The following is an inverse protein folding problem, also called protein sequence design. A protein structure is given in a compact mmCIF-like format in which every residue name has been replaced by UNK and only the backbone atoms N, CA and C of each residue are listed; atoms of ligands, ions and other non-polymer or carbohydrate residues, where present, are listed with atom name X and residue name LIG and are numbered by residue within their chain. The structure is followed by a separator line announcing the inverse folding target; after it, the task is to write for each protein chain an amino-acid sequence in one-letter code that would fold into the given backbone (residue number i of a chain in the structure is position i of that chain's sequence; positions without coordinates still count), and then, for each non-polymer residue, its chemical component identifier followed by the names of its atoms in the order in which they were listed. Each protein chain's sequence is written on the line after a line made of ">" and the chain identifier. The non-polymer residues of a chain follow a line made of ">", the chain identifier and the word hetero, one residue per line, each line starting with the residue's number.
data_IF_879707989322
#
_entry.id   IF_879707989322
#
_cell.length_a   1.000
_cell.length_b   1.000
_cell.length_c   1.000
_cell.angle_alpha   90.00
_cell.angle_beta   90.00
_cell.angle_gamma   90.00
#
_symmetry.space_group_name_H-M   'P 1'
#
loop_
_entity.id
_entity.type
_entity.pdbx_description
1 polymer ?
#
# COMPACT_ATOMS: atom_id res chain seq x y z
N UNK A 1 12.48 -10.51 19.37
CA UNK A 1 11.28 -9.73 19.29
C UNK A 1 10.23 -10.53 19.10
N UNK A 2 9.02 -10.42 19.71
CA UNK A 2 7.78 -11.47 19.79
C UNK A 2 6.90 -10.65 19.42
N UNK A 3 6.76 -9.80 18.49
CA UNK A 3 5.76 -8.90 17.63
C UNK A 3 5.54 -9.85 16.24
N UNK A 4 6.02 -10.58 15.57
CA UNK A 4 6.16 -10.68 14.01
C UNK A 4 5.67 -12.06 14.36
N UNK A 5 5.45 -12.56 15.29
CA UNK A 5 4.82 -14.37 16.18
C UNK A 5 3.52 -13.98 16.06
N UNK A 6 2.80 -13.03 16.61
CA UNK A 6 1.27 -13.10 17.18
C UNK A 6 0.97 -12.22 16.27
N UNK A 7 1.07 -11.54 14.83
CA UNK A 7 0.55 -11.50 13.90
C UNK A 7 -0.52 -13.14 13.19
N UNK A 8 0.10 -14.07 13.38
CA UNK A 8 -0.67 -15.30 12.75
C UNK A 8 -1.83 -16.10 13.60
N UNK A 9 -1.86 -15.50 15.07
CA UNK A 9 -3.40 -15.68 15.60
C UNK A 9 -4.48 -15.22 15.30
N UNK A 10 -5.45 -15.10 14.17
CA UNK A 10 -6.55 -14.58 14.55
C UNK A 10 -7.41 -15.15 15.62
N UNK A 11 -8.12 -15.10 16.76
CA UNK A 11 -8.98 -15.45 18.09
C UNK A 11 -9.96 -16.00 17.07
N UNK A 12 -10.30 -17.26 16.86
CA UNK A 12 -11.38 -17.60 16.21
C UNK A 12 -12.82 -17.57 17.17
N UNK A 13 -13.42 -16.63 17.06
CA UNK A 13 -15.02 -16.40 17.73
C UNK A 13 -15.59 -17.30 17.28
N UNK A 14 -16.21 -18.07 18.49
CA UNK A 14 -17.80 -18.72 18.11
C UNK A 14 -18.91 -18.33 16.80
N UNK A 15 -18.42 -18.62 15.87
CA UNK A 15 -19.50 -18.20 14.81
C UNK A 15 -20.88 -18.61 15.22
N UNK A 16 -21.45 -18.40 15.78
CA UNK A 16 -23.31 -18.21 16.33
C UNK A 16 -23.58 -18.25 14.47
N UNK A 17 -23.98 -19.29 14.16
CA UNK A 17 -24.86 -19.43 12.73
C UNK A 17 -26.20 -19.05 12.94
N UNK A 18 -26.83 -18.07 12.39
CA UNK A 18 -27.85 -17.49 12.52
C UNK A 18 -28.70 -17.99 11.27
N UNK A 19 -29.80 -18.97 11.79
CA UNK A 19 -30.69 -19.83 10.94
C UNK A 19 -31.88 -18.22 10.55
N UNK A 20 -31.42 -18.70 9.04
CA UNK A 20 -32.18 -18.23 7.83
C UNK A 20 -34.13 -18.53 7.92
N UNK A 21 -34.56 -17.55 8.33
CA UNK A 21 -36.22 -17.86 8.40
C UNK A 21 -36.84 -18.43 7.32
N UNK A 22 -37.02 -19.40 6.74
CA UNK A 22 -38.06 -19.95 5.58
C UNK A 22 -39.18 -19.60 5.43
N UNK A 23 -39.31 -18.89 4.11
CA UNK A 23 -40.63 -18.40 3.53
C UNK A 23 -41.47 -19.47 2.98
N UNK A 24 -42.27 -19.74 3.57
CA UNK A 24 -43.62 -20.54 2.84
C UNK A 24 -44.47 -19.64 2.04
N UNK A 25 -44.26 -20.08 0.51
CA UNK A 25 -45.17 -19.54 -0.09
C UNK A 25 -46.57 -19.77 0.14
N UNK A 26 -47.41 -19.14 -0.40
CA UNK A 26 -49.09 -19.36 -0.51
C UNK A 26 -49.27 -18.29 -2.07
N UNK A 27 -50.03 -19.38 -2.92
CA UNK A 27 -50.59 -19.29 -4.18
C UNK A 27 -51.35 -18.34 -3.98
N UNK A 28 -51.92 -17.00 -4.65
CA UNK A 28 -53.37 -16.90 -5.17
C UNK A 28 -53.38 -16.44 -6.27
N UNK A 29 -54.03 -17.13 -7.19
CA UNK A 29 -54.18 -16.23 -8.56
C UNK A 29 -55.50 -15.51 -8.27
N UNK A 30 -55.86 -14.11 -9.27
CA UNK A 30 -56.83 -13.50 -9.79
C UNK A 30 -56.39 -12.25 -10.97
N UNK A 31 -57.06 -13.22 -12.10
CA UNK A 31 -57.10 -12.19 -13.20
C UNK A 31 -58.38 -10.93 -13.30
N UNK A 32 -57.71 -10.00 -13.55
CA UNK A 32 -58.49 -8.63 -14.14
C UNK A 32 -58.19 -7.98 -14.99
N UNK A 33 -58.92 -8.21 -16.18
CA UNK A 33 -58.85 -7.58 -17.34
C UNK A 33 -59.90 -6.20 -17.18
N UNK A 34 -59.45 -5.27 -17.46
CA UNK A 34 -60.16 -4.06 -17.89
C UNK A 34 -59.43 -3.11 -19.03
N UNK A 35 -60.15 -2.77 -20.15
CA UNK A 35 -60.15 -2.11 -21.49
C UNK A 35 -60.12 -0.42 -21.08
N UNK A 36 -59.55 0.23 -22.55
CA UNK A 36 -60.42 1.50 -22.45
C UNK A 36 -59.75 2.85 -21.79
N UNK A 37 -59.16 4.11 -22.48
CA UNK A 37 -60.11 4.73 -23.65
C UNK A 37 -59.35 5.54 -24.33
N UNK A 38 -59.18 5.44 -25.47
CA UNK A 38 -57.97 6.78 -26.47
C UNK A 38 -58.76 8.12 -26.44
N UNK A 39 -58.61 9.18 -25.65
CA UNK A 39 -59.10 10.10 -26.20
C UNK A 39 -57.68 11.27 -26.80
N UNK A 40 -57.82 12.05 -28.00
CA UNK A 40 -57.58 12.32 -28.42
C UNK A 40 -57.58 14.01 -28.01
N UNK A 41 -57.19 14.95 -27.98
CA UNK A 41 -57.30 16.87 -28.10
C UNK A 41 -55.99 17.14 -28.66
N UNK A 42 -56.08 17.49 -29.68
CA UNK A 42 -55.16 18.56 -30.59
C UNK A 42 -55.45 19.88 -30.07
N UNK A 43 -54.58 20.25 -29.72
CA UNK A 43 -54.42 21.67 -28.88
C UNK A 43 -52.82 22.43 -29.95
N UNK A 44 -53.14 23.53 -30.59
CA UNK A 44 -52.79 24.65 -31.07
C UNK A 44 -51.39 24.66 -30.83
N UNK A 45 -50.01 24.87 -31.56
CA UNK A 45 -49.28 25.28 -31.74
C UNK A 45 -49.10 26.82 -31.76
N UNK A 46 -48.33 27.63 -30.77
CA UNK A 46 -48.06 29.25 -31.33
C UNK A 46 -46.61 28.94 -31.67
N UNK A 47 -46.20 29.55 -32.31
CA UNK A 47 -44.99 29.89 -33.09
C UNK A 47 -44.09 30.85 -32.46
N UNK A 48 -42.98 30.37 -31.41
CA UNK A 48 -41.97 31.83 -30.59
C UNK A 48 -40.46 31.44 -31.14
N UNK A 49 -40.41 32.73 -31.43
CA UNK A 49 -39.15 33.18 -31.98
C UNK A 49 -37.65 32.49 -31.30
N UNK A 50 -36.54 32.52 -32.00
CA UNK A 50 -35.07 31.54 -31.75
C UNK A 50 -34.75 32.59 -30.34
N UNK A 51 -34.70 32.42 -29.13
CA UNK A 51 -33.92 32.96 -28.09
C UNK A 51 -33.10 32.12 -28.20
N UNK A 52 -32.00 33.48 -28.17
CA UNK A 52 -30.62 33.66 -28.01
C UNK A 52 -29.69 32.18 -27.23
N UNK A 53 -29.09 31.36 -27.64
CA UNK A 53 -28.18 29.99 -27.06
C UNK A 53 -27.29 30.68 -26.28
N UNK A 54 -27.50 30.49 -25.04
CA UNK A 54 -26.24 30.53 -24.01
C UNK A 54 -25.27 29.79 -23.94
N UNK A 55 -24.09 29.87 -24.47
CA UNK A 55 -23.26 28.92 -24.29
C UNK A 55 -23.01 27.52 -22.98
N UNK A 56 -22.87 26.62 -23.28
CA UNK A 56 -22.70 25.47 -22.47
C UNK A 56 -21.30 25.75 -21.73
N UNK A 57 -22.16 26.05 -20.41
CA UNK A 57 -21.23 25.80 -19.00
C UNK A 57 -20.87 24.16 -19.09
N UNK A 58 -19.54 24.19 -19.73
CA UNK A 58 -18.21 22.80 -20.00
C UNK A 58 -17.99 23.26 -18.35
N UNK A 59 -18.55 22.56 -17.32
CA UNK A 59 -17.51 22.53 -16.23
C UNK A 59 -16.69 21.81 -16.43
N UNK A 60 -15.56 21.65 -16.30
CA UNK A 60 -14.51 20.97 -16.44
C UNK A 60 -14.50 20.15 -15.08
N UNK A 61 -15.01 19.13 -15.09
CA UNK A 61 -14.79 18.26 -14.51
C UNK A 61 -13.45 17.94 -13.77
N UNK A 62 -12.11 18.49 -13.58
CA UNK A 62 -11.06 18.49 -12.93
C UNK A 62 -11.28 16.68 -12.82
N UNK A 63 -10.90 16.03 -13.50
CA UNK A 63 -10.44 14.56 -13.06
C UNK A 63 -9.45 14.46 -12.37
N UNK A 64 -9.66 14.83 -10.95
CA UNK A 64 -8.52 14.80 -10.06
C UNK A 64 -8.13 13.51 -10.02
N UNK A 65 -7.23 13.14 -10.96
CA UNK A 65 -5.88 12.00 -11.39
C UNK A 65 -5.11 12.17 -10.48
N UNK A 66 -4.92 11.09 -9.97
CA UNK A 66 -3.42 11.03 -8.86
C UNK A 66 -1.99 11.69 -10.21
N UNK A 67 -1.14 12.09 -9.41
CA UNK A 67 0.01 12.72 -9.68
C UNK A 67 0.84 12.06 -10.42
N UNK A 68 1.31 12.38 -11.45
CA UNK A 68 2.50 11.83 -12.07
C UNK A 68 3.76 12.39 -11.58
N UNK A 69 4.64 10.93 -10.55
CA UNK A 69 5.84 11.32 -10.41
C UNK A 69 6.96 11.28 -10.86
N UNK A 70 8.09 11.78 -10.11
CA UNK A 70 9.24 11.48 -10.39
C UNK A 70 10.74 12.01 -9.78
N UNK A 71 11.73 11.64 -9.82
CA UNK A 71 12.38 12.47 -8.42
C UNK A 71 13.35 13.33 -9.62
N UNK A 72 13.32 14.16 -8.15
CA UNK A 72 14.36 15.79 -8.95
C UNK A 72 14.82 16.03 -7.49
N UNK A 73 15.72 15.21 -7.40
CA UNK A 73 17.04 16.36 -6.56
C UNK A 73 16.73 14.82 -5.73
N UNK A 74 16.31 15.70 -4.24
CA UNK A 74 16.09 14.92 -2.96
C UNK A 74 15.06 15.52 -2.88
N UNK A 75 13.87 15.25 -4.45
CA UNK A 75 11.95 15.55 -3.81
C UNK A 75 11.22 14.67 -4.53
N UNK A 76 10.45 14.27 -3.91
CA UNK A 76 9.63 13.90 -5.52
C UNK A 76 8.60 14.80 -6.15
N UNK A 77 8.78 14.88 -7.11
CA UNK A 77 7.94 15.53 -7.59
C UNK A 77 6.46 15.51 -8.94
N UNK A 78 5.72 16.13 -9.21
CA UNK A 78 4.76 15.80 -10.23
C UNK A 78 5.67 16.46 -11.19
N UNK A 79 4.59 16.11 -12.52
CA UNK A 79 4.96 16.39 -13.86
C UNK A 79 5.01 18.01 -14.53
N UNK A 80 4.87 18.32 -13.32
CA UNK A 80 5.10 20.29 -13.50
C UNK A 80 6.37 20.53 -12.67
N UNK A 81 7.04 19.44 -12.17
CA UNK A 81 8.27 19.72 -11.37
C UNK A 81 7.56 20.89 -9.70
N UNK A 82 6.65 20.16 -9.77
CA UNK A 82 5.75 20.69 -7.91
C UNK A 82 6.64 20.01 -6.95
N UNK A 83 6.83 19.81 -6.04
CA UNK A 83 7.46 18.92 -4.94
C UNK A 83 5.84 18.15 -4.56
N UNK A 84 5.22 16.86 -4.14
CA UNK A 84 4.24 16.16 -3.65
C UNK A 84 4.62 15.55 -2.52
N UNK A 85 4.31 15.84 -1.36
CA UNK A 85 4.32 14.93 0.05
C UNK A 85 3.43 13.93 0.04
N UNK A 86 3.78 12.96 0.40
CA UNK A 86 2.92 11.79 0.22
C UNK A 86 2.40 11.56 2.03
N UNK A 87 1.39 11.74 2.13
CA UNK A 87 0.67 11.72 3.61
C UNK A 87 -0.68 10.13 3.24
N UNK A 88 0.07 9.36 3.58
CA UNK A 88 -0.67 7.97 3.57
C UNK A 88 -1.09 7.06 4.64
N UNK A 89 -1.85 6.07 4.01
CA UNK A 89 -1.90 4.97 4.58
C UNK A 89 -1.37 3.83 4.35
N UNK A 90 -1.08 2.56 4.88
CA UNK A 90 -0.93 1.50 4.31
C UNK A 90 -2.38 0.70 3.90
N UNK A 91 -2.52 -0.24 3.31
CA UNK A 91 -3.94 -0.87 3.42
C UNK A 91 -3.75 -2.59 3.49
N UNK A 92 -3.41 -2.41 4.59
CA UNK A 92 -3.17 -4.13 4.93
C UNK A 92 -4.02 -5.29 4.24
N UNK A 93 -3.98 -6.61 4.62
CA UNK A 93 -4.95 -7.27 4.10
C UNK A 93 -4.16 -8.42 2.79
N UNK A 94 -4.21 -7.59 2.22
CA UNK A 94 -3.47 -8.19 0.71
C UNK A 94 -2.16 -9.26 0.59
N UNK A 95 -1.43 -8.61 1.93
CA UNK A 95 -0.16 -9.59 2.03
C UNK A 95 -0.26 -11.19 2.86
N UNK A 96 -1.36 -11.32 3.37
CA UNK A 96 -1.68 -12.60 4.70
C UNK A 96 -2.78 -13.34 3.96
N UNK A 97 -3.88 -12.39 3.72
CA UNK A 97 -5.34 -13.03 3.44
C UNK A 97 -5.43 -14.29 2.59
N UNK A 98 -4.84 -13.61 1.41
CA UNK A 98 -4.67 -14.61 0.19
C UNK A 98 -4.23 -16.31 0.26
N UNK A 99 -2.74 -16.26 1.03
CA UNK A 99 -1.75 -17.24 1.30
C UNK A 99 -2.75 -18.01 2.55
N UNK A 100 -3.44 -17.54 3.72
CA UNK A 100 -4.09 -17.84 4.49
C UNK A 100 -5.50 -18.66 4.16
N UNK A 101 -6.10 -18.37 3.08
CA UNK A 101 -7.14 -18.79 2.35
C UNK A 101 -8.88 -18.01 2.87
N UNK A 102 -8.16 -16.58 2.81
CA UNK A 102 -9.56 -15.80 3.66
C UNK A 102 -9.92 -14.70 2.83
N UNK A 103 -9.06 -14.88 1.35
CA UNK A 103 -9.81 -13.50 0.51
C UNK A 103 -8.51 -12.69 0.04
N UNK A 104 -8.86 -11.70 -0.40
CA UNK A 104 -7.52 -10.96 -1.07
C UNK A 104 -7.53 -9.41 -0.19
N UNK A 105 -8.78 -8.98 0.03
CA UNK A 105 -8.54 -8.10 0.99
C UNK A 105 -9.46 -8.13 2.48
N UNK A 106 -8.98 -7.12 3.42
CA UNK A 106 -10.07 -7.27 4.88
C UNK A 106 -11.02 -6.67 4.69
N UNK A 107 -11.49 -5.90 3.94
CA UNK A 107 -12.64 -5.12 3.69
C UNK A 107 -13.00 -4.15 2.57
N UNK A 108 -13.33 -3.25 2.14
CA UNK A 108 -14.24 -3.08 1.41
C UNK A 108 -12.84 -2.19 0.21
N UNK A 109 -13.32 -2.81 -0.83
CA UNK A 109 -12.26 -1.90 -1.84
C UNK A 109 -13.67 -0.88 -2.75
N UNK A 110 -14.49 0.05 -2.68
CA UNK A 110 -15.59 0.60 -2.92
C UNK A 110 -14.92 2.06 -3.12
N UNK A 111 -15.62 2.69 -3.50
CA UNK A 111 -15.55 4.19 -3.35
C UNK A 111 -16.14 4.96 -2.37
N UNK A 112 -16.50 4.27 -1.46
CA UNK A 112 -17.07 4.77 0.33
C UNK A 112 -16.11 4.57 0.85
N UNK A 113 -15.14 3.56 0.88
CA UNK A 113 -13.86 3.38 1.94
C UNK A 113 -12.61 4.29 1.23
N UNK A 114 -12.85 4.82 -0.48
CA UNK A 114 -11.99 5.59 -0.77
C UNK A 114 -12.16 7.13 -0.63
N UNK A 115 -13.55 7.26 -0.17
CA UNK A 115 -13.69 8.75 0.13
C UNK A 115 -13.72 8.72 1.70
N UNK A 116 -13.17 7.86 2.75
CA UNK A 116 -13.34 7.93 3.98
C UNK A 116 -12.14 7.96 4.06
N UNK A 117 -10.92 7.98 3.97
CA UNK A 117 -9.42 8.03 3.71
C UNK A 117 -9.75 9.70 2.92
N UNK A 118 -9.39 10.03 2.22
CA UNK A 118 -9.74 11.74 1.21
C UNK A 118 -10.11 12.43 2.42
N UNK A 119 -11.72 11.65 3.09
CA UNK A 119 -12.17 13.08 4.60
C UNK A 119 -10.67 13.13 5.52
N UNK A 120 -9.62 12.05 5.40
CA UNK A 120 -9.25 12.54 6.38
C UNK A 120 -7.52 13.47 5.72
N UNK A 121 -7.44 13.49 4.40
CA UNK A 121 -6.42 14.03 3.67
C UNK A 121 -5.01 13.34 3.74
N UNK A 122 -5.74 12.01 2.78
CA UNK A 122 -4.82 11.09 2.75
C UNK A 122 -4.80 11.32 1.24
N UNK A 123 -3.63 11.11 0.46
CA UNK A 123 -3.57 11.21 -0.94
C UNK A 123 -2.38 10.58 -1.67
N UNK A 124 -2.21 9.42 -0.51
CA UNK A 124 -1.17 7.88 -0.82
C UNK A 124 -1.70 6.79 -0.36
N UNK A 125 -1.84 5.83 -1.00
CA UNK A 125 -2.11 4.28 -0.41
C UNK A 125 -1.09 3.36 -0.51
N UNK A 126 -0.63 2.81 -0.08
CA UNK A 126 0.27 1.70 -0.01
C UNK A 126 -0.16 0.40 0.17
N UNK A 127 -0.01 -0.04 -0.76
CA UNK A 127 -0.74 -1.64 -0.95
C UNK A 127 0.24 -3.14 -0.41
N UNK A 128 0.34 -3.65 0.48
CA UNK A 128 1.31 -4.57 0.71
C UNK A 128 0.82 -5.89 0.01
N UNK A 129 1.77 -6.30 -1.22
CA UNK A 129 1.74 -7.96 -2.22
C UNK A 129 2.22 -9.16 -1.27
N UNK A 130 1.75 -9.83 -1.82
CA UNK A 130 2.12 -11.30 -1.31
C UNK A 130 2.72 -11.75 -2.72
N UNK A 131 3.69 -12.19 -2.61
CA UNK A 131 4.77 -12.54 -3.51
C UNK A 131 4.39 -13.83 -4.35
N UNK A 132 4.04 -14.64 -3.64
CA UNK A 132 3.53 -16.36 -3.90
C UNK A 132 1.90 -15.97 -4.55
N UNK A 133 1.28 -14.76 -4.05
CA UNK A 133 -0.36 -15.08 -4.54
C UNK A 133 -0.18 -14.13 -5.86
N UNK A 134 0.33 -13.19 -5.98
CA UNK A 134 0.88 -12.14 -7.07
C UNK A 134 1.55 -13.61 -8.48
N UNK A 135 2.34 -14.80 -7.88
CA UNK A 135 2.88 -14.79 -8.87
C UNK A 135 2.32 -16.71 -9.28
N UNK A 136 0.83 -16.84 -8.15
CA UNK A 136 -0.04 -17.91 -8.46
C UNK A 136 0.74 -18.84 -8.29
N UNK A 137 1.64 -19.04 -6.98
CA UNK A 137 1.91 -20.51 -6.18
C UNK A 137 1.65 -21.30 -6.08
N UNK A 138 1.30 -22.95 -6.27
CA UNK A 138 0.70 -23.49 -6.32
C UNK A 138 -0.07 -24.36 -5.36
N UNK A 139 0.45 -23.95 -3.95
CA UNK A 139 -0.09 -23.90 -2.35
C UNK A 139 -0.93 -22.91 -2.14
N UNK A 140 -1.41 -21.74 -3.18
CA UNK A 140 -2.20 -20.69 -2.46
C UNK A 140 -3.22 -21.04 -3.16
N UNK A 141 -4.59 -20.88 -2.84
CA UNK A 141 -5.86 -21.20 -3.39
C UNK A 141 -6.45 -20.27 -4.75
N UNK A 142 -6.24 -20.88 -5.76
CA UNK A 142 -6.14 -20.34 -7.00
C UNK A 142 -7.69 -19.38 -7.23
N UNK A 143 -8.45 -19.27 -6.52
CA UNK A 143 -9.31 -17.78 -6.42
C UNK A 143 -8.85 -16.82 -5.61
N UNK A 144 -8.04 -17.03 -4.92
CA UNK A 144 -7.14 -15.96 -4.43
C UNK A 144 -5.47 -15.64 -5.19
N UNK A 145 -5.31 -16.54 -6.14
CA UNK A 145 -4.05 -16.48 -6.60
C UNK A 145 -3.38 -16.17 -8.02
N UNK A 146 -2.42 -15.94 -8.62
CA UNK A 146 -2.33 -15.16 -10.13
C UNK A 146 -3.18 -14.49 -10.47
N UNK A 147 -3.76 -14.46 -11.66
CA UNK A 147 -4.65 -13.62 -12.27
C UNK A 147 -5.53 -13.32 -11.41
N UNK A 148 -6.38 -13.52 -10.84
CA UNK A 148 -7.34 -13.71 -9.84
C UNK A 148 -6.88 -12.16 -8.43
N UNK A 149 -5.91 -12.55 -8.10
CA UNK A 149 -5.29 -11.92 -7.25
C UNK A 149 -4.41 -10.34 -8.06
N UNK A 150 -3.67 -10.81 -8.63
CA UNK A 150 -3.76 -9.71 -9.90
C UNK A 150 -4.93 -8.65 -10.36
N UNK A 151 -5.54 -9.33 -10.51
CA UNK A 151 -6.95 -7.92 -11.36
C UNK A 151 -8.04 -7.54 -10.19
N UNK A 152 -7.42 -7.93 -8.60
CA UNK A 152 -8.64 -7.62 -7.88
C UNK A 152 -7.03 -6.15 -7.00
N UNK A 153 -6.19 -6.27 -7.50
CA UNK A 153 -5.14 -5.41 -7.01
C UNK A 153 -5.46 -4.52 -8.17
N UNK A 154 -5.53 -4.40 -9.35
CA UNK A 154 -5.41 -3.68 -10.59
C UNK A 154 -6.75 -3.01 -10.44
N UNK A 155 -7.25 -3.68 -10.06
CA UNK A 155 -8.63 -3.05 -10.03
C UNK A 155 -8.49 -1.72 -8.92
N UNK A 156 -8.16 -1.97 -7.97
CA UNK A 156 -7.91 -1.19 -6.24
C UNK A 156 -7.21 -0.18 -6.90
N UNK A 157 -5.72 -0.24 -7.28
CA UNK A 157 -5.32 0.19 -7.94
C UNK A 157 -5.82 1.86 -8.93
N UNK A 158 -7.08 1.18 -9.60
CA UNK A 158 -7.37 1.93 -10.80
C UNK A 158 -8.41 2.91 -10.09
N UNK A 159 -9.10 2.14 -8.77
CA UNK A 159 -10.15 3.07 -8.51
C UNK A 159 -9.19 4.53 -7.59
N UNK A 160 -8.04 3.96 -6.66
CA UNK A 160 -7.37 4.57 -5.77
C UNK A 160 -6.63 6.08 -6.23
N UNK A 161 -6.08 6.14 -7.87
CA UNK A 161 -5.45 6.61 -9.19
C UNK A 161 -6.67 7.54 -9.00
N UNK A 162 -7.62 6.81 -9.74
CA UNK A 162 -9.27 8.09 -10.12
C UNK A 162 -9.63 8.96 -9.29
N UNK A 163 -8.91 8.57 -7.98
CA UNK A 163 -9.20 9.56 -6.67
C UNK A 163 -8.41 10.43 -6.45
N UNK A 164 -7.24 10.30 -6.95
CA UNK A 164 -6.03 11.42 -7.30
C UNK A 164 -5.31 10.99 -5.95
N UNK A 165 -5.25 9.75 -5.57
CA UNK A 165 -4.41 9.38 -4.70
C UNK A 165 -3.54 8.66 -5.54
N UNK A 166 -1.89 8.63 -4.83
CA UNK A 166 -0.74 7.88 -5.40
C UNK A 166 -0.72 6.35 -4.80
N UNK A 167 -0.34 5.54 -5.45
CA UNK A 167 -0.18 4.04 -4.81
C UNK A 167 1.30 3.70 -4.98
N UNK A 168 1.49 2.95 -3.76
CA UNK A 168 2.81 2.60 -3.45
C UNK A 168 2.34 0.76 -2.85
N UNK A 169 3.11 0.20 -4.10
CA UNK A 169 2.97 -1.25 -3.98
C UNK A 169 4.55 -1.86 -3.46
N UNK A 170 4.51 -2.50 -2.97
CA UNK A 170 5.63 -3.11 -2.04
C UNK A 170 5.29 -5.05 -1.85
N UNK A 171 6.23 -5.32 -2.28
CA UNK A 171 6.25 -6.59 -1.59
C UNK A 171 6.74 -7.17 -0.24
N UNK A 172 5.57 -7.36 0.22
CA UNK A 172 5.81 -7.18 1.74
C UNK A 172 5.63 -8.65 2.36
N UNK A 173 5.30 -9.62 1.52
CA UNK A 173 5.23 -10.69 2.20
C UNK A 173 5.99 -12.00 1.07
N UNK A 174 7.30 -12.33 1.17
CA UNK A 174 8.05 -12.93 0.31
C UNK A 174 6.88 -14.46 0.27
N UNK A 175 7.96 -15.36 -0.54
CA UNK A 175 7.50 -16.87 -1.12
C UNK A 175 7.16 -17.54 0.08
N UNK A 176 6.47 -18.25 0.54
CA UNK A 176 6.55 -19.23 1.33
C UNK A 176 4.78 -19.78 2.01
N UNK A 177 4.16 -20.74 2.53
CA UNK A 177 3.36 -21.30 3.02
C UNK A 177 3.00 -20.57 4.78
N UNK A 178 3.98 -19.88 5.15
CA UNK A 178 3.17 -19.19 6.75
C UNK A 178 3.22 -19.97 7.69
N UNK A 179 3.73 -21.00 7.92
CA UNK A 179 3.23 -21.97 8.96
C UNK A 179 3.41 -21.44 10.43
N UNK A 180 2.56 -21.90 11.33
CA UNK A 180 2.68 -21.42 12.81
C UNK A 180 4.56 -21.15 13.38
N UNK A 181 5.02 -22.06 12.87
CA UNK A 181 6.26 -21.85 13.08
C UNK A 181 7.21 -22.52 11.68
N UNK A 182 7.92 -21.01 11.70
CA UNK A 182 8.92 -20.99 10.14
C UNK A 182 10.31 -20.40 10.54
N UNK A 183 11.30 -21.11 10.06
CA UNK A 183 12.71 -20.72 9.38
C UNK A 183 12.67 -19.64 8.86
N UNK A 184 12.91 -18.69 8.09
CA UNK A 184 13.56 -17.97 7.39
C UNK A 184 14.31 -18.16 6.87
N UNK A 185 15.46 -18.90 7.08
CA UNK A 185 16.48 -19.33 6.65
C UNK A 185 16.43 -20.40 5.42
N UNK A 186 15.00 -21.28 5.67
CA UNK A 186 14.62 -22.30 4.38
C UNK A 186 13.84 -21.62 4.07
N UNK A 187 13.40 -20.54 3.33
CA UNK A 187 12.30 -19.89 2.59
C UNK A 187 11.09 -20.23 2.59
N UNK A 188 10.68 -20.49 3.86
CA UNK A 188 9.35 -21.36 3.91
C UNK A 188 8.61 -19.67 5.00
N UNK A 189 8.61 -18.39 5.00
CA UNK A 189 8.53 -17.58 5.48
C UNK A 189 9.10 -16.17 5.27
N UNK A 190 8.74 -15.37 6.04
CA UNK A 190 8.89 -14.23 5.27
C UNK A 190 10.84 -14.27 5.45
N UNK A 191 11.35 -13.95 4.20
CA UNK A 191 12.60 -14.25 3.96
C UNK A 191 13.40 -12.15 4.56
N UNK A 192 14.64 -12.74 4.83
CA UNK A 192 15.03 -11.68 5.01
C UNK A 192 15.49 -10.56 3.93
N UNK A 193 16.12 -11.18 2.90
CA UNK A 193 15.95 -10.13 2.03
C UNK A 193 15.28 -11.00 0.74
N UNK A 194 14.88 -9.96 -0.74
CA UNK A 194 14.32 -11.20 -1.46
C UNK A 194 15.10 -12.90 -2.40
N UNK A 195 14.53 -13.55 -2.77
CA UNK A 195 15.38 -14.51 -3.50
C UNK A 195 15.07 -14.12 -4.54
N UNK A 196 15.67 -14.91 -5.83
CA UNK A 196 15.95 -14.53 -6.84
C UNK A 196 15.16 -15.56 -7.97
N UNK A 197 14.44 -16.35 -7.14
CA UNK A 197 13.77 -17.56 -7.70
C UNK A 197 12.07 -16.26 -7.97
N UNK A 198 11.95 -16.06 -7.31
CA UNK A 198 10.13 -15.77 -7.29
C UNK A 198 10.37 -14.04 -6.75
N UNK A 199 11.53 -13.15 -6.46
CA UNK A 199 11.03 -11.97 -6.60
C UNK A 199 11.61 -11.41 -7.99
N UNK A 200 12.34 -12.14 -8.93
CA UNK A 200 12.69 -11.35 -10.20
C UNK A 200 11.32 -11.82 -11.08
N UNK A 201 10.65 -13.05 -11.17
CA UNK A 201 9.33 -13.11 -11.49
C UNK A 201 8.46 -11.93 -10.67
N UNK A 202 8.17 -11.74 -10.02
CA UNK A 202 7.51 -10.66 -9.34
C UNK A 202 6.86 -9.69 -9.81
N UNK A 203 8.47 -9.05 -9.76
CA UNK A 203 8.67 -7.73 -10.11
C UNK A 203 9.08 -7.50 -12.16
N UNK A 204 9.46 -8.50 -12.50
CA UNK A 204 9.14 -8.36 -13.49
C UNK A 204 7.70 -7.74 -14.15
N UNK A 205 6.37 -8.90 -13.71
CA UNK A 205 5.12 -8.84 -13.93
C UNK A 205 4.52 -7.90 -13.15
N UNK A 206 4.91 -7.18 -11.86
CA UNK A 206 4.36 -5.99 -11.27
C UNK A 206 4.62 -4.90 -12.24
N UNK A 207 6.21 -4.83 -12.47
CA UNK A 207 6.65 -3.98 -13.61
C UNK A 207 5.95 -3.69 -14.93
N UNK A 208 5.68 -4.51 -15.58
CA UNK A 208 4.92 -4.77 -16.87
C UNK A 208 3.60 -4.26 -16.73
N UNK A 209 2.81 -4.54 -15.41
CA UNK A 209 1.38 -4.44 -15.81
C UNK A 209 1.10 -2.85 -15.20
N UNK A 210 2.32 -2.24 -14.98
CA UNK A 210 1.84 -0.67 -14.13
C UNK A 210 3.04 0.41 -14.45
N UNK A 211 3.67 -0.33 -15.92
CA UNK A 211 5.17 1.23 -15.99
C UNK A 211 4.28 2.20 -16.88
N UNK A 212 3.16 1.59 -17.47
CA UNK A 212 2.23 2.90 -18.18
C UNK A 212 1.75 3.99 -17.05
N UNK A 213 1.71 4.06 -16.06
CA UNK A 213 1.13 4.57 -14.98
C UNK A 213 2.52 5.09 -13.90
N UNK A 214 2.42 6.38 -13.77
CA UNK A 214 3.64 7.09 -12.99
C UNK A 214 2.97 7.48 -11.42
N UNK A 215 1.50 7.50 -11.50
CA UNK A 215 1.08 7.41 -10.13
C UNK A 215 1.05 6.06 -9.24
N UNK A 216 1.61 5.21 -9.70
CA UNK A 216 2.36 3.90 -9.14
C UNK A 216 3.88 4.53 -8.71
N UNK A 217 4.27 3.88 -7.97
CA UNK A 217 5.45 3.48 -7.18
C UNK A 217 5.65 1.91 -6.59
N UNK A 218 7.14 1.74 -6.72
CA UNK A 218 7.31 0.17 -6.66
C UNK A 218 8.63 0.46 -5.42
N UNK A 219 8.03 0.04 -4.10
CA UNK A 219 8.71 -0.78 -2.94
C UNK A 219 9.15 -1.84 -2.86
N UNK A 220 10.43 -2.15 -3.02
CA UNK A 220 11.31 -3.17 -3.76
C UNK A 220 11.35 -3.93 -2.61
N UNK A 221 11.09 -3.80 -1.40
CA UNK A 221 11.05 -5.21 -0.68
C UNK A 221 10.38 -4.34 1.01
N UNK A 222 9.66 -5.08 1.85
CA UNK A 222 9.14 -4.05 2.55
C UNK A 222 10.36 -3.91 3.65
N UNK A 223 10.60 -5.18 4.47
CA UNK A 223 11.54 -5.27 5.73
C UNK A 223 12.54 -5.75 5.57
N UNK A 224 13.69 -5.55 4.82
CA UNK A 224 14.86 -6.50 4.94
C UNK A 224 15.86 -6.30 6.25
N UNK A 225 16.24 -7.16 6.71
CA UNK A 225 16.80 -8.11 7.99
C UNK A 225 18.50 -8.72 7.55
N UNK A 226 18.79 -8.77 6.08
CA UNK A 226 20.03 -9.64 5.82
C UNK A 226 21.02 -9.51 7.07
N UNK A 227 21.43 -8.45 8.04
CA UNK A 227 22.04 -8.11 9.32
C UNK A 227 22.18 -9.84 9.88
N UNK A 228 20.97 -10.20 10.54
CA UNK A 228 20.66 -10.79 11.13
C UNK A 228 21.18 -12.02 10.79
N UNK A 229 21.05 -12.77 9.68
CA UNK A 229 21.19 -13.90 8.98
C UNK A 229 22.55 -14.10 8.67
N UNK A 230 23.29 -12.83 8.45
CA UNK A 230 25.09 -12.74 7.87
C UNK A 230 25.59 -12.44 9.26
N UNK A 231 24.66 -12.34 10.57
CA UNK A 231 25.26 -11.75 11.90
C UNK A 231 26.61 -10.36 11.85
N UNK A 232 26.59 -9.82 10.59
CA UNK A 232 27.50 -8.58 10.24
C UNK A 232 26.58 -8.01 9.59
N UNK A 233 26.55 -6.19 10.33
CA UNK A 233 25.66 -5.30 9.13
C UNK A 233 26.56 -5.20 8.16
N UNK A 234 27.92 -5.22 8.20
CA UNK A 234 28.87 -4.71 6.51
C UNK A 234 27.93 -5.77 5.84
N UNK A 235 28.50 -7.74 6.12
CA UNK A 235 27.87 -8.11 5.53
C UNK A 235 26.42 -8.30 4.89
N UNK A 236 25.75 -7.28 5.99
CA UNK A 236 24.05 -7.38 5.59
C UNK A 236 23.86 -6.27 4.37
N UNK A 237 24.38 -5.55 4.37
CA UNK A 237 24.70 -4.37 3.01
C UNK A 237 25.25 -4.71 1.81
N UNK A 238 26.11 -5.32 1.87
CA UNK A 238 26.92 -5.93 0.84
C UNK A 238 25.76 -7.10 0.40
N UNK A 239 24.98 -7.86 0.98
CA UNK A 239 23.62 -8.46 0.59
C UNK A 239 22.90 -8.32 0.30
N UNK A 240 21.99 -7.16 0.84
CA UNK A 240 21.02 -6.09 0.39
C UNK A 240 21.10 -5.61 -1.00
N UNK A 241 22.67 -4.93 -1.13
CA UNK A 241 23.04 -4.44 -2.31
C UNK A 241 23.20 -5.66 -3.94
N UNK A 242 23.86 -6.55 -3.52
CA UNK A 242 24.54 -7.56 -4.12
C UNK A 242 23.59 -8.53 -4.40
N UNK A 243 23.18 -9.21 -3.21
CA UNK A 243 22.77 -10.38 -3.56
C UNK A 243 23.82 -11.53 -3.33
N UNK A 244 22.99 -12.77 -4.70
CA UNK A 244 24.10 -14.11 -4.84
C UNK A 244 23.85 -14.81 -3.19
N UNK A 245 25.05 -15.62 -2.96
CA UNK A 245 24.75 -16.34 -1.76
C UNK A 245 25.67 -15.24 -0.89
N UNK A 246 24.53 -15.49 0.06
CA UNK A 246 25.05 -14.93 1.45
C UNK A 246 25.20 -15.45 2.64
N UNK A 247 26.15 -15.47 3.61
CA UNK A 247 26.26 -16.10 5.15
C UNK A 247 24.62 -16.09 5.43
N UNK A 248 24.55 -17.62 5.92
CA UNK A 248 23.55 -17.58 6.78
C UNK A 248 22.10 -17.68 6.19
N UNK A 249 22.55 -17.75 4.99
CA UNK A 249 21.06 -17.28 3.78
C UNK A 249 20.90 -18.31 3.07
N UNK A 250 20.03 -19.49 2.59
CA UNK A 250 20.07 -21.22 2.33
C UNK A 250 19.20 -20.70 1.29
N UNK A 251 19.22 -19.50 0.61
CA UNK A 251 18.94 -19.13 -1.02
C UNK A 251 19.71 -18.31 -1.91
N UNK A 252 19.79 -18.31 -3.04
CA UNK A 252 20.11 -17.36 -3.91
C UNK A 252 19.80 -15.80 -3.82
N UNK A 253 19.85 -14.74 -3.37
CA UNK A 253 19.26 -13.32 -2.99
C UNK A 253 19.32 -12.70 -3.97
N UNK A 254 18.07 -12.28 -4.60
CA UNK A 254 17.86 -11.09 -5.56
C UNK A 254 18.50 -9.91 -4.20
N UNK A 255 19.62 -9.20 -4.61
CA UNK A 255 19.94 -7.83 -4.28
C UNK A 255 19.05 -6.75 -4.76
N UNK A 256 19.08 -5.60 -4.23
CA UNK A 256 18.39 -4.10 -4.81
C UNK A 256 18.93 -3.77 -6.12
N UNK A 257 20.00 -4.21 -6.23
CA UNK A 257 20.70 -3.44 -7.66
C UNK A 257 19.93 -4.77 -8.47
N UNK A 258 19.93 -5.87 -8.60
CA UNK A 258 19.34 -7.09 -9.27
C UNK A 258 17.85 -6.53 -9.37
N UNK A 259 16.85 -6.14 -8.67
CA UNK A 259 15.47 -5.79 -8.72
C UNK A 259 15.44 -4.45 -9.38
N UNK A 260 16.40 -3.74 -9.04
CA UNK A 260 16.35 -2.32 -9.79
C UNK A 260 16.26 -2.65 -11.84
N UNK A 261 17.52 -3.34 -11.53
CA UNK A 261 17.49 -3.79 -12.97
C UNK A 261 16.86 -4.56 -13.73
N UNK A 262 15.82 -5.15 -12.94
CA UNK A 262 14.52 -6.10 -13.60
C UNK A 262 13.47 -5.21 -13.58
N UNK A 263 12.81 -4.29 -12.66
CA UNK A 263 12.32 -3.12 -13.10
C UNK A 263 12.62 -1.98 -14.07
N UNK A 264 14.27 -1.90 -14.42
CA UNK A 264 13.63 -1.00 -15.65
C UNK A 264 14.07 -1.71 -16.95
N UNK A 265 14.31 -3.28 -16.94
CA UNK A 265 14.49 -4.20 -18.32
C UNK A 265 13.13 -4.41 -18.84
N UNK A 266 11.87 -3.97 -18.02
CA UNK A 266 10.32 -4.30 -18.15
C UNK A 266 10.37 -2.56 -18.96
N UNK A 267 10.99 -1.93 -18.90
CA UNK A 267 10.98 -0.21 -19.65
C UNK A 267 10.39 0.62 -18.97
N UNK A 268 10.10 0.13 -17.35
CA UNK A 268 8.88 0.85 -16.41
C UNK A 268 9.98 1.96 -16.51
N UNK A 269 9.30 3.34 -16.15
CA UNK A 269 10.10 4.55 -15.41
C UNK A 269 9.24 5.22 -13.88
N UNK A 270 8.58 4.07 -13.55
CA UNK A 270 8.54 4.48 -12.03
C UNK A 270 8.79 4.94 -11.16
N UNK A 271 9.07 5.63 -10.26
CA UNK A 271 9.59 5.77 -9.04
C UNK A 271 10.00 4.44 -8.27
N UNK A 272 11.06 4.00 -8.16
CA UNK A 272 11.39 2.65 -7.01
C UNK A 272 11.62 3.51 -5.60
N UNK A 273 11.19 2.76 -4.54
CA UNK A 273 11.78 2.84 -3.14
C UNK A 273 12.58 1.35 -2.90
N UNK A 274 13.66 1.39 -1.60
CA UNK A 274 14.31 0.94 -1.52
C UNK A 274 14.50 1.32 0.28
N UNK A 275 14.36 0.11 1.04
CA UNK A 275 14.18 0.03 2.28
C UNK A 275 15.57 -0.06 2.76
N UNK A 276 16.22 0.59 4.30
CA UNK A 276 17.31 0.13 4.62
C UNK A 276 17.50 -1.02 5.19
N UNK A 277 18.52 -1.51 6.29
CA UNK A 277 18.03 -2.63 7.11
C UNK A 277 17.19 -2.51 8.22
N UNK A 278 17.47 -3.78 8.81
CA UNK A 278 16.55 -3.95 10.00
C UNK A 278 15.13 -3.64 10.30
N UNK A 279 14.92 -3.99 9.39
CA UNK A 279 13.18 -3.87 9.01
C UNK A 279 13.11 -2.57 8.47
N UNK A 280 13.68 -1.90 7.63
CA UNK A 280 13.85 -0.49 6.66
C UNK A 280 13.91 0.28 7.91
N UNK A 281 14.49 0.21 9.22
CA UNK A 281 14.85 0.89 10.06
C UNK A 281 15.97 1.70 10.18
N UNK A 282 17.21 0.91 9.72
CA UNK A 282 18.62 1.48 9.90
C UNK A 282 19.01 2.05 8.34
N UNK A 283 19.40 3.66 8.50
CA UNK A 283 19.30 4.17 7.28
C UNK A 283 21.01 4.30 6.77
N UNK A 284 22.03 4.20 8.31
CA UNK A 284 23.34 4.49 8.49
C UNK A 284 24.31 3.86 7.29
N UNK A 285 23.96 2.41 6.01
CA UNK A 285 24.49 2.14 4.95
C UNK A 285 24.11 2.77 3.78
N UNK A 286 22.63 2.97 4.02
CA UNK A 286 22.12 2.91 2.80
C UNK A 286 22.97 3.86 1.55
N UNK A 287 23.27 5.25 1.73
CA UNK A 287 23.84 6.26 0.83
C UNK A 287 25.24 5.52 0.22
N UNK A 288 25.92 4.58 1.09
CA UNK A 288 26.95 4.20 0.78
C UNK A 288 26.83 2.59 -0.03
N UNK A 289 25.54 2.27 -0.36
CA UNK A 289 25.01 1.01 -0.97
C UNK A 289 23.65 1.14 -1.97
N UNK A 290 23.92 2.85 -2.17
CA UNK A 290 22.77 3.15 -2.79
C UNK A 290 22.63 2.45 -4.50
N UNK A 291 21.45 1.62 -4.53
CA UNK A 291 21.42 0.88 -5.87
C UNK A 291 21.35 1.65 -7.38
N UNK A 292 22.62 1.67 -8.19
CA UNK A 292 22.44 2.54 -9.60
C UNK A 292 21.08 2.26 -9.97
N UNK A 293 20.54 3.10 -10.26
CA UNK A 293 19.18 3.90 -11.30
C UNK A 293 19.73 4.41 -12.35
N UNK A 294 19.78 3.90 -13.87
CA UNK A 294 20.29 4.86 -15.22
C UNK A 294 18.58 6.02 -15.29
N UNK A 295 17.64 5.87 -14.57
CA UNK A 295 16.59 6.76 -14.79
C UNK A 295 17.03 8.17 -13.59
N UNK A 296 17.81 7.51 -12.70
CA UNK A 296 17.87 8.47 -11.60
C UNK A 296 16.52 8.39 -10.90
N UNK A 297 15.45 7.61 -10.40
CA UNK A 297 14.19 7.82 -10.60
C UNK A 297 14.39 7.31 -9.11
N UNK A 298 15.28 6.80 -8.11
CA UNK A 298 15.16 6.02 -6.93
C UNK A 298 15.07 6.69 -5.25
N UNK A 299 14.53 6.60 -4.55
CA UNK A 299 13.88 6.87 -3.66
C UNK A 299 14.24 6.25 -2.71
N UNK A 300 14.18 6.57 -1.31
CA UNK A 300 14.51 5.56 0.02
C UNK A 300 13.36 5.46 0.87
N UNK A 301 13.35 4.10 0.94
CA UNK A 301 12.02 3.98 2.07
C UNK A 301 12.51 3.88 3.61
N UNK A 302 11.67 4.15 4.57
CA UNK A 302 12.01 3.95 5.64
C UNK A 302 10.93 3.94 6.75
N UNK A 303 11.11 3.13 7.68
CA UNK A 303 9.81 2.48 8.56
C UNK A 303 10.58 2.61 10.11
N UNK A 304 9.31 3.66 10.73
CA UNK A 304 9.54 4.07 12.12
C UNK A 304 8.27 3.60 13.24
N UNK A 305 8.74 2.82 13.86
CA UNK A 305 7.84 2.48 15.60
C UNK A 305 8.29 2.92 16.62
N UNK A 306 7.84 2.93 17.73
CA UNK A 306 8.08 3.79 18.97
C UNK A 306 9.09 2.40 19.75
N UNK A 307 8.85 1.29 18.84
CA UNK A 307 9.74 0.52 19.17
C UNK A 307 10.73 -0.18 18.70
N UNK A 308 11.24 0.62 17.24
CA UNK A 308 12.55 0.49 16.45
C UNK A 308 13.97 1.11 17.56
N UNK A 309 15.08 0.81 16.90
CA UNK A 309 16.01 1.13 17.19
C UNK A 309 16.23 2.65 17.16
N UNK A 310 15.96 3.16 15.76
CA UNK A 310 15.77 4.58 15.56
C UNK A 310 14.47 5.33 15.89
N UNK A 311 14.16 5.20 17.11
CA UNK A 311 12.52 5.72 17.06
C UNK A 311 12.71 7.08 18.29
N UNK A 312 13.72 7.90 17.79
CA UNK A 312 13.83 8.95 18.72
C UNK A 312 14.53 10.74 17.67
N UNK A 313 14.79 11.78 18.27
CA UNK A 313 14.87 12.40 17.17
C UNK A 313 16.39 12.61 17.08
N UNK A 314 17.02 12.09 18.17
CA UNK A 314 18.51 12.15 18.28
C UNK A 314 19.34 11.26 16.75
N UNK A 315 18.06 10.01 16.83
CA UNK A 315 18.68 9.06 15.96
C UNK A 315 17.97 9.56 14.39
N UNK A 316 17.04 10.51 14.63
CA UNK A 316 16.25 10.94 13.03
C UNK A 316 16.90 11.60 12.35
N UNK A 317 18.00 12.35 13.32
CA UNK A 317 19.02 13.74 12.82
C UNK A 317 20.20 13.03 12.51
N UNK A 318 20.50 11.82 13.13
CA UNK A 318 22.20 11.70 12.33
C UNK A 318 21.84 10.39 11.82
N UNK A 319 20.91 9.66 11.31
CA UNK A 319 21.24 8.73 10.50
C UNK A 319 20.07 8.83 9.18
N UNK A 320 18.81 9.19 9.86
CA UNK A 320 17.59 9.56 7.94
C UNK A 320 17.91 11.08 7.57
N UNK A 321 18.29 11.82 8.76
CA UNK A 321 18.62 13.11 7.84
C UNK A 321 19.37 13.28 6.39
N UNK A 322 20.67 12.60 6.71
CA UNK A 322 21.63 12.78 5.86
C UNK A 322 21.60 11.64 4.91
N UNK A 323 20.14 10.82 4.61
CA UNK A 323 19.59 10.24 3.46
C UNK A 323 18.80 11.65 2.89
N UNK A 324 17.94 12.07 3.89
CA UNK A 324 16.54 13.04 3.29
C UNK A 324 17.75 14.07 2.36
N UNK A 325 18.84 14.56 2.93
CA UNK A 325 19.62 15.27 2.38
C UNK A 325 19.76 15.47 0.60
N UNK A 326 20.18 14.76 0.11
CA UNK A 326 20.82 13.70 -0.97
C UNK A 326 19.61 13.01 -1.67
N UNK A 327 18.55 12.33 -1.30
CA UNK A 327 17.84 11.52 -1.80
C UNK A 327 16.18 11.59 -1.64
N UNK A 328 14.99 11.76 -2.03
CA UNK A 328 13.59 11.53 -1.54
C UNK A 328 13.86 10.12 -0.61
N UNK A 329 13.21 10.43 0.88
CA UNK A 329 12.69 9.67 1.64
C UNK A 329 11.28 9.83 2.03
N UNK A 330 10.56 8.41 1.77
CA UNK A 330 9.57 8.30 2.17
C UNK A 330 9.36 7.29 3.34
N UNK A 331 9.01 7.85 4.59
CA UNK A 331 8.37 6.79 5.89
C UNK A 331 7.52 5.64 5.07
N UNK A 332 7.53 4.67 4.84
CA UNK A 332 6.51 3.47 4.07
C UNK A 332 5.68 3.49 5.08
N UNK A 333 6.55 3.22 6.45
CA UNK A 333 5.32 2.82 7.45
C UNK A 333 5.89 3.69 8.54
N UNK A 334 4.90 4.05 9.45
CA UNK A 334 5.39 4.78 10.88
C UNK A 334 3.90 4.07 11.73
N UNK A 335 4.36 4.15 12.99
CA UNK A 335 3.20 3.98 13.95
C UNK A 335 3.73 3.38 15.17
N UNK A 336 2.79 3.30 16.40
CA UNK A 336 3.36 2.90 17.59
C UNK A 336 2.02 1.73 18.02
N UNK A 337 2.70 1.21 19.18
CA UNK A 337 1.69 0.16 19.10
C UNK A 337 1.13 0.28 20.97
N UNK A 338 0.67 1.46 21.51
CA UNK A 338 0.25 1.86 22.70
C UNK A 338 -1.16 2.52 22.37
N UNK A 339 -2.03 2.18 21.51
CA UNK A 339 -3.01 3.33 21.08
C UNK A 339 -3.18 4.86 21.04
N UNK A 340 -1.80 5.21 21.75
CA UNK A 340 -1.31 6.79 21.98
C UNK A 340 -1.43 7.10 20.36
N UNK A 341 -0.80 8.83 20.48
CA UNK A 341 -0.57 8.95 18.97
C UNK A 341 0.79 9.98 19.41
N UNK A 342 1.16 10.06 20.39
CA UNK A 342 2.48 10.72 20.78
C UNK A 342 3.86 10.93 20.32
N UNK A 343 3.91 9.29 19.94
CA UNK A 343 5.76 8.76 19.06
C UNK A 343 4.89 9.59 17.48
N UNK A 344 3.97 9.15 17.16
CA UNK A 344 3.75 9.71 15.52
C UNK A 344 3.64 11.02 15.39
N UNK A 345 2.74 11.93 16.35
CA UNK A 345 3.18 13.07 16.21
C UNK A 345 4.22 13.79 16.54
N UNK A 346 5.22 13.50 17.07
CA UNK A 346 6.67 14.05 16.74
C UNK A 346 7.30 13.73 15.81
N UNK A 347 7.24 11.94 15.16
CA UNK A 347 7.75 11.70 13.99
C UNK A 347 7.00 12.43 12.83
N UNK A 348 5.70 12.73 12.71
CA UNK A 348 4.99 13.53 11.63
C UNK A 348 5.64 14.75 11.56
N UNK A 349 5.76 15.67 12.73
CA UNK A 349 6.07 17.16 12.95
C UNK A 349 7.54 17.25 12.38
N UNK A 350 8.40 16.36 12.91
CA UNK A 350 9.77 16.49 12.46
C UNK A 350 10.17 15.78 11.08
N UNK A 351 9.35 14.89 10.31
CA UNK A 351 9.37 14.58 8.57
C UNK A 351 8.79 15.25 7.91
N UNK A 352 7.73 16.06 8.82
CA UNK A 352 7.39 18.00 7.77
C UNK A 352 8.36 18.53 7.63
N UNK A 353 8.97 19.16 8.63
CA UNK A 353 10.51 19.89 8.91
C UNK A 353 11.17 19.61 8.20
N UNK A 354 11.71 18.19 7.60
CA UNK A 354 11.96 17.97 6.56
C UNK A 354 11.52 17.74 5.30
N UNK A 355 10.31 18.00 4.89
CA UNK A 355 9.81 17.79 4.01
C UNK A 355 9.48 16.29 3.45
N UNK A 356 9.59 15.40 4.69
CA UNK A 356 9.41 13.75 3.67
C UNK A 356 7.90 13.52 3.86
N UNK A 357 7.93 12.56 3.06
CA UNK A 357 6.58 12.34 3.07
C UNK A 357 6.26 10.90 4.18
N UNK A 358 5.07 10.23 4.54
CA UNK A 358 5.00 9.23 5.36
C UNK A 358 3.48 8.69 5.40
N UNK A 359 3.57 6.80 5.13
CA UNK A 359 2.35 6.16 5.67
C UNK A 359 2.09 5.48 7.03
N UNK A 360 0.89 6.00 7.71
CA UNK A 360 0.25 4.97 8.42
C UNK A 360 0.30 3.94 8.49
N UNK A 361 0.56 3.07 9.21
CA UNK A 361 0.15 1.81 9.66
C UNK A 361 -0.39 1.87 10.71
N UNK A 362 -2.04 1.16 10.21
CA UNK A 362 -2.53 0.40 8.94
C UNK A 362 -4.37 1.15 8.73
N UNK A 363 -4.65 1.34 7.89
CA UNK A 363 -6.05 1.23 7.55
C UNK A 363 -6.98 0.07 7.69
N UNK A 364 -6.99 -0.28 8.74
CA UNK A 364 -7.17 -1.42 8.91
C UNK A 364 -8.24 -1.64 10.42
N UNK A 365 -9.35 -2.42 10.58
CA UNK A 365 -10.37 -2.30 11.58
C UNK A 365 -10.71 -3.34 12.08
N UNK A 366 -9.69 -4.81 11.83
CA UNK A 366 -9.81 -6.13 12.24
C UNK A 366 -9.00 -5.67 13.81
N UNK A 367 -7.47 -5.10 13.76
CA UNK A 367 -6.73 -5.28 14.78
C UNK A 367 -6.50 -4.16 15.94
N UNK A 368 -6.78 -4.54 17.12
CA UNK A 368 -6.69 -4.07 18.68
C UNK A 368 -5.59 -2.77 18.14
N UNK A 369 -6.04 -1.34 18.22
CA UNK A 369 -4.82 -0.38 18.40
C UNK A 369 -3.24 -0.37 19.04
N UNK A 370 -3.82 -1.36 20.13
CA UNK A 370 -2.49 -1.70 20.89
C UNK A 370 -1.55 -2.83 20.74
N UNK A 371 -2.32 -3.40 19.88
CA UNK A 371 -1.11 -4.88 19.43
C UNK A 371 -0.87 -4.87 17.72
N UNK A 372 -1.95 -4.28 16.96
CA UNK A 372 -1.22 -3.64 15.32
C UNK A 372 -1.69 -2.34 14.78
N UNK A 373 -1.10 -1.46 15.23
CA UNK A 373 -1.34 0.11 15.13
C UNK A 373 -2.52 0.07 14.49
N UNK A 374 -4.02 0.00 14.39
CA UNK A 374 -5.00 0.11 13.69
C UNK A 374 -5.45 1.61 13.40
N UNK A 375 -5.52 2.02 12.34
CA UNK A 375 -5.72 4.22 12.41
C UNK A 375 -7.14 3.88 12.56
N UNK A 376 -8.57 3.05 12.37
CA UNK A 376 -9.94 2.89 11.93
C UNK A 376 -10.07 1.89 12.88
N UNK A 377 -11.68 2.22 13.00
CA UNK A 377 -12.34 0.91 14.31
C UNK A 377 -13.38 0.40 13.02
N UNK A 378 -13.91 1.22 11.82
CA UNK A 378 -14.85 0.99 11.02
C UNK A 378 -14.30 1.57 9.41
N UNK A 379 -14.52 0.70 8.16
CA UNK A 379 -14.28 1.80 7.23
C UNK A 379 -14.68 2.68 6.52
N UNK A 380 -15.77 2.88 7.28
CA UNK A 380 -16.01 4.40 7.06
C UNK A 380 -15.36 5.51 7.75
N UNK A 381 -14.31 5.27 8.27
CA UNK A 381 -13.23 6.23 8.43
C UNK A 381 -13.60 6.69 10.27
N UNK A 382 -14.01 6.13 10.81
CA UNK A 382 -14.38 6.12 12.37
C UNK A 382 -13.14 5.30 13.12
N UNK A 383 -11.97 7.13 13.50
CA UNK A 383 -10.95 6.56 14.08
C UNK A 383 -10.35 5.64 15.53
N UNK A 384 -9.46 4.74 15.51
CA UNK A 384 -9.58 4.73 17.04
C UNK A 384 -8.53 5.80 17.98
N UNK A 385 -8.02 5.55 19.08
CA UNK A 385 -7.62 6.95 19.79
C UNK A 385 -6.10 7.14 18.95
N UNK A 386 -5.24 6.23 18.23
CA UNK A 386 -4.10 6.36 17.60
C UNK A 386 -4.53 7.09 16.64
N UNK A 387 -5.67 6.38 15.80
CA UNK A 387 -6.00 6.95 14.06
C UNK A 387 -6.40 8.76 14.25
N UNK A 388 -7.41 9.14 15.61
CA UNK A 388 -7.84 10.38 15.54
C UNK A 388 -6.63 11.11 16.01
N UNK A 389 -5.17 10.86 16.69
CA UNK A 389 -4.03 12.10 16.59
C UNK A 389 -3.31 11.65 15.00
N UNK A 390 -3.55 11.00 14.20
CA UNK A 390 -2.83 10.83 12.79
C UNK A 390 -3.99 12.31 12.05
N UNK A 391 -5.52 11.46 12.27
CA UNK A 391 -6.17 12.32 11.06
C UNK A 391 -5.96 14.13 12.13
N UNK A 392 -5.89 13.97 13.40
CA UNK A 392 -5.54 15.40 14.26
C UNK A 392 -4.53 16.50 12.88
N UNK A 393 -3.61 15.64 13.06
CA UNK A 393 -2.23 15.97 12.51
C UNK A 393 -2.49 16.13 10.72
N UNK A 394 -2.96 15.33 10.11
CA UNK A 394 -3.33 15.75 8.75
C UNK A 394 -4.38 16.64 8.75
N UNK A 395 -5.23 17.22 9.65
CA UNK A 395 -6.45 18.18 9.12
C UNK A 395 -5.02 19.60 9.49
N UNK A 396 -4.16 19.73 10.10
CA UNK A 396 -3.49 20.73 10.55
C UNK A 396 -2.20 21.32 9.66
N UNK A 397 -2.36 20.32 8.67
CA UNK A 397 -1.55 20.64 7.11
C UNK A 397 -2.25 20.95 6.21
N UNK A 398 -3.45 21.29 6.52
CA UNK A 398 -4.47 22.22 5.16
C UNK A 398 -5.05 23.06 5.96
#
# INVERSE_FOLDING_TARGET
>A
MPYLSRMGRIPQGPHRAAGAPAWRGTRGLRRGVLLCVAAALACAVPACSPGSSAPPLHGHHRHNTAPRLHVAGNRLVNARGRPVLLHGVNRSGTEFLCVQGHGIFDGPTDQASISAMKAWGINAVRIPLNEGCWNGESYVDPAYAGANYQDAIKAYVRLVNANGMVVILDLHWSDGRYPAHCDSAEARCLKPVPDQAQAIPFWTSVANTFKGNAAVIFDLFNEPFPERATRSEAAGWQCWLNGGTCPGIGYPVAGMQTLVNTVRATGARNVILAGGLAYANDMTGWLAHEPADPLHNLAASWHSYNFNRCSNITCWTSEVAPVIAQVPVVAGEIGENTCASGYITALMNWLDSQSSGYLAWAWNADFPCASGPSLITSYDGSPTPYGAGYKAHLRSLR
#
